data_IF_231550147407
#
_entry.id   IF_231550147407
#
_cell.length_a   1.000
_cell.length_b   1.000
_cell.length_c   1.000
_cell.angle_alpha   90.00
_cell.angle_beta   90.00
_cell.angle_gamma   90.00
#
_symmetry.space_group_name_H-M   'P 1'
#
loop_
_entity.id
_entity.type
_entity.pdbx_description
1 polymer ?
#
# COMPACT_ATOMS: atom_id res chain seq x y z
N UNK A 1 7.92 1.75 -1.38
CA UNK A 1 7.84 1.00 -0.52
C UNK A 1 7.52 2.34 0.33
N UNK A 2 8.16 3.59 -0.11
CA UNK A 2 8.08 4.99 0.35
C UNK A 2 6.69 5.43 0.89
N UNK A 3 5.65 5.19 -0.06
CA UNK A 3 3.99 5.26 0.70
C UNK A 3 3.55 4.30 1.64
N UNK A 4 3.77 3.05 1.74
CA UNK A 4 3.34 2.27 2.18
C UNK A 4 3.79 2.53 3.61
N UNK A 5 5.39 2.95 4.41
CA UNK A 5 6.06 2.93 5.68
C UNK A 5 5.22 4.87 5.77
N UNK A 6 5.32 5.63 4.71
CA UNK A 6 4.56 6.64 5.12
C UNK A 6 2.93 6.45 5.82
N UNK A 7 2.49 5.40 5.55
CA UNK A 7 0.95 5.27 5.88
C UNK A 7 1.04 4.64 7.55
N UNK A 8 2.36 3.68 7.50
CA UNK A 8 2.62 3.06 8.48
C UNK A 8 3.16 3.57 10.10
N UNK A 9 3.46 5.04 9.58
CA UNK A 9 4.31 6.06 10.62
C UNK A 9 2.87 6.94 10.81
N UNK A 10 1.95 6.72 10.72
CA UNK A 10 0.45 7.77 10.56
C UNK A 10 0.69 9.16 9.40
N UNK A 11 1.50 9.20 9.25
CA UNK A 11 1.78 10.38 8.39
C UNK A 11 1.03 9.70 6.64
N UNK A 12 -0.13 8.63 6.38
CA UNK A 12 -0.80 8.51 5.62
C UNK A 12 -1.66 9.61 5.07
N UNK A 13 -2.05 9.91 3.97
CA UNK A 13 -3.36 10.63 3.20
C UNK A 13 -4.36 9.79 2.27
N UNK A 14 -5.48 10.26 2.27
CA UNK A 14 -6.62 9.34 2.04
C UNK A 14 -5.93 9.36 0.19
N UNK A 15 -5.87 10.01 -0.27
CA UNK A 15 -4.88 10.19 -1.64
C UNK A 15 -3.69 8.94 -1.84
N UNK A 16 -3.47 8.54 -0.78
CA UNK A 16 -1.85 7.26 -0.95
C UNK A 16 -2.72 5.97 -0.93
N UNK A 17 -3.86 5.84 -0.85
CA UNK A 17 -4.24 4.18 -1.34
C UNK A 17 -4.69 4.54 -3.29
N UNK A 18 -4.96 5.69 -3.60
CA UNK A 18 -5.29 5.65 -5.16
C UNK A 18 -3.87 5.62 -5.70
N UNK A 19 -3.02 6.57 -5.19
CA UNK A 19 -1.64 6.33 -5.96
C UNK A 19 -0.93 4.74 -5.70
N UNK A 20 -1.25 4.21 -4.83
CA UNK A 20 -0.38 3.01 -4.65
C UNK A 20 -1.10 2.04 -5.50
N UNK A 21 -2.80 2.13 -5.97
CA UNK A 21 -3.57 1.26 -6.60
C UNK A 21 -2.95 1.37 -7.99
N UNK A 22 -3.01 3.23 -8.50
CA UNK A 22 -2.29 3.19 -9.83
C UNK A 22 -0.40 2.93 -10.05
N UNK A 23 -0.04 2.88 -9.12
CA UNK A 23 1.64 2.46 -9.42
C UNK A 23 1.53 0.73 -9.62
N UNK A 24 0.37 0.36 -8.67
CA UNK A 24 0.54 -1.71 -8.96
C UNK A 24 0.09 -1.47 -10.56
N UNK A 25 -0.99 -0.92 -10.70
CA UNK A 25 -1.75 -1.55 -12.43
C UNK A 25 -0.34 -0.30 -13.68
N UNK A 26 0.22 0.30 -13.14
CA UNK A 26 0.98 0.68 -14.06
C UNK A 26 2.43 -0.23 -14.03
N UNK A 27 2.60 -1.18 -12.88
CA UNK A 27 3.40 -2.34 -12.87
C UNK A 27 3.22 -3.73 -13.57
N UNK A 28 1.72 -3.89 -13.05
CA UNK A 28 1.74 -5.04 -14.05
C UNK A 28 1.73 -5.23 -15.87
N UNK A 29 2.17 -5.95 -15.69
CA UNK A 29 2.41 -6.48 -17.46
C UNK A 29 2.95 -5.23 -18.30
N UNK A 30 3.99 -4.55 -17.27
CA UNK A 30 4.85 -3.95 -18.13
C UNK A 30 6.41 -3.93 -17.56
N UNK A 31 6.57 -4.90 -17.23
CA UNK A 31 7.99 -5.65 -16.54
C UNK A 31 8.34 -6.43 -17.32
N UNK A 32 9.48 -6.75 -18.00
CA UNK A 32 9.75 -8.04 -18.13
C UNK A 32 9.55 -9.47 -17.68
N UNK A 33 10.07 -9.24 -16.44
CA UNK A 33 10.17 -10.51 -15.49
C UNK A 33 8.70 -10.18 -14.39
N UNK A 34 8.37 -11.52 -14.19
CA UNK A 34 7.39 -11.50 -13.17
C UNK A 34 7.39 -11.07 -12.09
N UNK A 35 8.39 -11.08 -11.59
CA UNK A 35 8.38 -10.68 -10.01
C UNK A 35 8.02 -9.09 -9.95
N UNK A 36 7.81 -8.59 -11.23
CA UNK A 36 7.38 -6.81 -11.18
C UNK A 36 5.91 -7.76 -10.94
N UNK A 37 4.75 -8.23 -11.44
CA UNK A 37 3.20 -8.65 -11.26
C UNK A 37 3.53 -9.28 -10.03
N UNK A 38 3.77 -10.17 -9.51
CA UNK A 38 4.13 -10.92 -8.33
C UNK A 38 4.50 -10.02 -7.02
N UNK A 39 4.84 -8.55 -7.21
CA UNK A 39 4.89 -7.37 -6.41
C UNK A 39 4.23 -6.73 -6.26
N UNK A 40 3.51 -6.16 -7.59
CA UNK A 40 2.16 -5.44 -7.60
C UNK A 40 0.54 -6.22 -7.06
N UNK A 41 0.81 -7.33 -7.80
CA UNK A 41 -0.92 -8.32 -7.39
C UNK A 41 -1.13 -7.81 -5.16
N UNK A 42 -0.46 -8.42 -4.45
CA UNK A 42 -0.49 -8.12 -2.93
C UNK A 42 -0.91 -7.00 -2.78
N UNK A 43 -0.15 -5.90 -3.29
CA UNK A 43 -0.30 -4.67 -2.65
C UNK A 43 -2.03 -4.22 -3.55
N UNK A 44 -2.34 -4.90 -4.61
CA UNK A 44 -3.73 -4.18 -5.23
C UNK A 44 -4.92 -5.22 -4.15
N UNK A 45 -4.82 -6.60 -3.92
CA UNK A 45 -5.35 -7.52 -3.02
C UNK A 45 -5.57 -6.50 -1.62
N UNK A 46 -4.25 -5.98 -0.93
CA UNK A 46 -4.24 -5.43 0.12
C UNK A 46 -5.21 -4.42 -0.06
N UNK A 47 -5.24 -3.34 -0.98
CA UNK A 47 -6.24 -1.96 -0.83
C UNK A 47 -7.84 -3.05 -1.26
N UNK A 48 -7.52 -3.77 -1.99
CA UNK A 48 -8.91 -4.45 -2.44
C UNK A 48 -9.89 -4.51 -0.95
N UNK A 49 -9.39 -5.71 0.01
CA UNK A 49 -9.27 -6.06 0.91
C UNK A 49 -9.06 -5.35 2.03
N UNK A 50 -8.60 -4.72 2.77
CA UNK A 50 -8.33 -4.04 3.37
C UNK A 50 -8.15 -2.52 3.94
N UNK A 51 -8.58 -2.13 2.88
CA UNK A 51 -9.15 -0.50 2.73
C UNK A 51 -9.74 0.27 3.92
N UNK A 52 -10.65 -0.33 4.68
CA UNK A 52 -11.12 0.38 5.71
C UNK A 52 -9.81 0.39 6.71
N UNK A 53 -9.06 -0.46 7.19
CA UNK A 53 -8.27 -0.82 8.15
C UNK A 53 -7.40 0.35 7.54
N UNK A 54 -6.92 0.57 6.08
CA UNK A 54 -5.75 1.48 5.52
C UNK A 54 -6.71 3.20 5.76
N UNK A 55 -7.52 2.85 5.68
CA UNK A 55 -8.58 4.55 6.03
C UNK A 55 -9.11 4.52 8.22
N UNK A 56 -8.76 4.04 8.41
CA UNK A 56 -8.61 3.83 9.99
C UNK A 56 -7.36 4.29 10.49
N UNK A 57 -5.88 3.71 10.06
CA UNK A 57 -4.94 4.35 10.30
C UNK A 57 -4.76 5.35 10.14
N UNK A 58 -4.89 6.01 8.43
CA UNK A 58 -5.13 7.30 7.94
C UNK A 58 -5.71 8.57 9.03
N UNK A 59 -6.97 8.28 9.43
CA UNK A 59 -7.99 8.81 10.06
C UNK A 59 -7.32 8.63 11.48
N UNK A 60 -6.93 7.50 12.50
CA UNK A 60 -6.70 7.40 13.28
C UNK A 60 -4.67 8.25 14.19
N UNK A 61 -4.49 8.68 12.66
CA UNK A 61 -2.63 8.77 12.86
C UNK A 61 -2.14 7.84 13.64
N UNK A 62 -2.27 6.59 14.10
CA UNK A 62 -2.00 5.60 14.74
C UNK A 62 -0.22 4.71 14.12
N UNK A 63 0.65 5.17 14.61
CA UNK A 63 1.60 4.39 13.94
C UNK A 63 1.36 2.85 14.03
N UNK A 64 1.88 1.88 13.44
CA UNK A 64 1.82 0.65 13.85
C UNK A 64 2.65 0.27 14.24
N UNK A 65 2.86 -0.39 15.61
CA UNK A 65 4.01 -1.03 16.03
C UNK A 65 4.47 -1.90 15.07
N UNK A 66 6.04 -1.42 14.62
CA UNK A 66 6.34 -2.59 13.71
C UNK A 66 6.76 -3.65 14.69
N UNK A 67 6.09 -5.04 13.77
CA UNK A 67 6.21 -6.31 14.51
C UNK A 67 8.32 -6.52 15.03
N UNK A 68 8.17 -6.72 16.38
CA UNK A 68 9.39 -6.90 16.64
C UNK A 68 10.22 -8.50 16.01
N UNK A 69 11.13 -8.47 14.63
CA UNK A 69 11.43 -9.85 14.57
C UNK A 69 12.44 -9.61 15.38
#
# INVERSE_FOLDING_TARGET
WRLVDRIHRGDGRPADMDVLDSVASNIMGRTICALGDAAAMPVRAMIKHFRPEFEALIRNKTPQAAPSA
#
